data_IF_613218927813
#
_entry.id   IF_613218927813
#
_cell.length_a   1.000
_cell.length_b   1.000
_cell.length_c   1.000
_cell.angle_alpha   90.00
_cell.angle_beta   90.00
_cell.angle_gamma   90.00
#
_symmetry.space_group_name_H-M   'P 1'
#
loop_
_entity.id
_entity.type
_entity.pdbx_description
1 polymer ?
#
# COMPACT_ATOMS: atom_id res chain seq x y z
N UNK A 1 11.92 5.48 -7.66
CA UNK A 1 12.19 4.49 -8.24
C UNK A 1 13.81 5.54 -7.02
N UNK A 2 14.30 6.00 -7.00
CA UNK A 2 15.75 5.85 -5.87
C UNK A 2 15.84 5.12 -4.64
N UNK A 3 14.36 5.07 -3.96
CA UNK A 3 14.47 3.92 -2.69
C UNK A 3 14.62 2.35 -3.37
N UNK A 4 14.91 1.91 -4.60
CA UNK A 4 14.82 0.82 -5.18
C UNK A 4 16.42 0.42 -5.04
N UNK A 5 17.09 1.38 -6.06
CA UNK A 5 18.49 1.58 -6.15
C UNK A 5 19.31 1.25 -5.09
N UNK A 6 18.44 1.73 -3.49
CA UNK A 6 19.20 1.55 -2.35
C UNK A 6 19.19 0.18 -2.17
N UNK A 7 18.03 -0.59 -1.78
CA UNK A 7 17.87 -1.80 -1.71
C UNK A 7 18.98 -2.85 -2.47
N UNK A 8 18.88 -2.45 -3.47
CA UNK A 8 20.07 -3.13 -4.98
C UNK A 8 21.91 -3.21 -4.29
N UNK A 9 21.71 -2.11 -4.21
CA UNK A 9 23.10 -1.64 -3.80
C UNK A 9 23.41 -2.16 -2.16
N UNK A 10 22.66 -1.94 -1.38
CA UNK A 10 23.01 -2.97 -0.17
C UNK A 10 23.14 -4.53 -0.22
N UNK A 11 22.14 -5.18 -1.13
CA UNK A 11 22.20 -6.83 -1.20
C UNK A 11 23.42 -6.85 -2.37
N UNK A 12 24.25 -6.06 -3.04
CA UNK A 12 25.37 -6.62 -3.39
C UNK A 12 26.22 -6.08 -2.48
N UNK A 13 26.22 -5.16 -1.97
CA UNK A 13 27.90 -4.88 -0.81
C UNK A 13 27.40 -6.30 0.66
N UNK A 14 26.15 -7.01 0.94
CA UNK A 14 26.40 -7.81 1.66
C UNK A 14 27.26 -9.07 1.30
N UNK A 15 27.23 -9.33 -0.52
CA UNK A 15 27.31 -10.62 -0.94
C UNK A 15 29.03 -10.32 -1.59
N UNK A 16 30.01 -9.52 -0.79
CA UNK A 16 30.95 -9.32 -1.28
C UNK A 16 32.06 -9.32 0.02
N UNK A 17 31.00 -9.39 0.98
CA UNK A 17 31.84 -9.28 2.43
C UNK A 17 32.54 -10.74 2.93
N UNK A 18 32.76 -11.77 2.11
CA UNK A 18 33.27 -12.88 2.94
C UNK A 18 35.22 -13.20 2.27
N UNK A 19 35.49 -12.73 2.73
CA UNK A 19 37.42 -12.66 2.44
C UNK A 19 37.25 -13.49 3.35
N UNK A 20 37.46 -14.89 3.89
CA UNK A 20 37.85 -15.75 4.89
C UNK A 20 39.50 -15.68 4.70
N UNK A 21 40.21 -14.80 5.76
CA UNK A 21 41.49 -15.06 5.22
C UNK A 21 41.48 -15.68 7.10
N UNK A 22 41.81 -16.94 6.80
CA UNK A 22 42.55 -18.11 8.25
C UNK A 22 43.42 -18.20 8.01
N UNK A 23 44.71 -18.40 8.78
CA UNK A 23 46.08 -18.77 8.57
C UNK A 23 46.09 -20.43 8.23
N UNK A 24 46.51 -20.92 7.51
CA UNK A 24 46.58 -22.61 7.18
C UNK A 24 47.70 -23.34 8.06
N UNK A 25 48.32 -22.54 8.44
CA UNK A 25 49.74 -22.76 8.99
C UNK A 25 49.76 -22.79 10.50
N UNK A 26 50.33 -23.32 11.58
CA UNK A 26 50.98 -22.73 13.02
C UNK A 26 51.99 -23.66 13.20
N UNK A 27 52.95 -23.01 14.42
CA UNK A 27 54.38 -23.51 14.53
C UNK A 27 54.26 -23.87 16.04
N UNK A 28 54.39 -24.77 16.62
CA UNK A 28 54.69 -25.12 18.05
C UNK A 28 55.51 -25.67 18.45
N UNK A 29 56.21 -25.52 19.36
CA UNK A 29 57.59 -25.61 20.13
C UNK A 29 57.49 -25.68 22.04
N UNK A 30 58.41 -26.80 22.67
CA UNK A 30 58.25 -26.53 23.55
C UNK A 30 59.66 -25.82 24.58
N UNK A 31 59.62 -25.43 25.39
CA UNK A 31 60.24 -24.53 26.18
C UNK A 31 61.53 -25.44 27.03
N UNK A 32 62.39 -25.06 27.96
CA UNK A 32 62.88 -25.85 28.77
C UNK A 32 62.07 -26.15 30.06
N UNK A 33 61.14 -25.13 30.38
CA UNK A 33 60.72 -25.59 31.68
C UNK A 33 59.15 -26.33 31.02
N UNK A 34 59.58 -26.80 29.83
CA UNK A 34 58.28 -27.71 29.71
C UNK A 34 57.03 -27.33 28.88
N UNK A 35 56.74 -25.63 28.65
CA UNK A 35 55.67 -25.01 28.63
C UNK A 35 55.58 -25.38 26.77
N UNK A 36 54.47 -25.28 26.24
CA UNK A 36 53.88 -25.32 24.78
C UNK A 36 53.69 -24.08 24.29
N UNK A 37 54.14 -23.40 23.47
CA UNK A 37 54.09 -22.61 22.78
C UNK A 37 53.63 -22.42 21.59
N UNK A 38 52.28 -21.86 20.48
CA UNK A 38 52.10 -22.16 19.93
C UNK A 38 52.20 -20.07 18.51
N UNK A 39 52.31 -20.50 17.46
CA UNK A 39 52.58 -19.27 16.64
C UNK A 39 51.80 -19.25 15.53
N UNK A 40 51.11 -18.41 14.67
CA UNK A 40 50.81 -18.38 13.44
C UNK A 40 51.75 -17.84 12.41
N UNK A 41 53.25 -17.07 13.15
CA UNK A 41 53.77 -16.64 12.09
C UNK A 41 54.90 -17.27 12.82
N UNK A 42 56.21 -17.73 11.93
CA UNK A 42 57.33 -18.33 11.89
C UNK A 42 58.01 -17.31 12.50
N UNK A 43 58.19 -16.14 12.56
CA UNK A 43 59.65 -15.16 12.62
C UNK A 43 59.52 -15.25 14.10
N UNK A 44 58.00 -14.93 14.65
CA UNK A 44 57.63 -15.31 16.18
C UNK A 44 58.68 -16.33 17.14
N UNK A 45 59.05 -17.23 16.12
CA UNK A 45 59.82 -18.39 17.10
C UNK A 45 61.28 -18.07 17.38
N UNK A 46 61.49 -18.15 18.68
CA UNK A 46 62.59 -17.86 18.89
C UNK A 46 63.92 -18.68 18.42
N UNK A 47 64.89 -18.09 17.83
CA UNK A 47 65.83 -19.09 17.23
C UNK A 47 66.59 -20.38 17.70
N UNK A 48 66.64 -19.67 19.08
CA UNK A 48 67.02 -21.51 20.06
C UNK A 48 66.05 -22.72 19.69
N UNK A 49 65.03 -22.26 19.00
CA UNK A 49 63.86 -23.69 19.29
C UNK A 49 63.47 -23.90 17.75
N UNK A 50 64.12 -22.83 17.03
CA UNK A 50 63.41 -23.07 15.65
C UNK A 50 63.77 -24.46 14.58
N UNK A 51 64.72 -25.42 15.78
CA UNK A 51 65.02 -26.88 14.68
C UNK A 51 64.12 -27.49 15.56
N UNK A 52 63.59 -27.08 16.65
CA UNK A 52 62.83 -28.11 17.46
C UNK A 52 61.13 -27.95 17.37
N UNK A 53 61.10 -27.07 16.02
CA UNK A 53 59.42 -26.28 15.89
C UNK A 53 59.17 -27.45 15.24
N UNK A 54 58.01 -27.80 15.52
CA UNK A 54 56.61 -28.34 15.03
C UNK A 54 55.84 -27.62 13.79
N UNK A 55 56.04 -27.73 12.39
CA UNK A 55 55.17 -27.25 11.33
C UNK A 55 53.58 -28.27 11.78
N UNK A 56 52.61 -27.75 12.23
CA UNK A 56 51.50 -28.27 12.04
C UNK A 56 50.82 -27.69 11.25
N UNK A 57 50.32 -28.29 9.99
CA UNK A 57 49.55 -27.92 8.72
C UNK A 57 48.19 -28.31 9.40
N UNK A 58 46.66 -27.55 9.51
CA UNK A 58 45.55 -28.27 10.36
C UNK A 58 44.97 -29.29 9.15
N UNK A 59 45.09 -30.90 9.35
CA UNK A 59 44.34 -31.76 8.93
C UNK A 59 42.88 -31.30 8.62
N UNK A 60 42.58 -31.26 7.22
CA UNK A 60 41.44 -30.78 6.58
C UNK A 60 40.12 -31.30 7.75
N UNK A 61 39.66 -30.93 8.44
CA UNK A 61 38.70 -31.42 9.27
C UNK A 61 37.49 -31.78 8.56
N UNK A 62 37.06 -32.75 9.17
CA UNK A 62 35.11 -33.33 8.41
C UNK A 62 34.17 -32.17 8.28
N UNK A 63 34.77 -31.30 9.10
CA UNK A 63 33.74 -30.05 8.87
C UNK A 63 34.02 -29.25 7.00
N UNK A 64 35.22 -28.85 7.26
CA UNK A 64 36.03 -28.28 5.92
C UNK A 64 35.48 -28.94 4.83
N UNK A 65 35.73 -30.38 4.35
CA UNK A 65 35.69 -31.24 3.43
C UNK A 65 33.61 -31.13 3.14
N UNK A 66 33.51 -30.85 4.15
CA UNK A 66 31.75 -31.49 4.21
C UNK A 66 31.21 -29.52 3.58
N UNK A 67 31.75 -28.33 3.83
CA UNK A 67 31.50 -27.37 3.63
C UNK A 67 31.89 -27.15 1.79
N UNK A 68 32.87 -28.31 1.99
CA UNK A 68 33.61 -27.98 0.07
C UNK A 68 32.78 -28.43 -0.48
N UNK A 69 31.77 -29.44 0.05
CA UNK A 69 31.04 -30.50 -0.70
C UNK A 69 30.14 -29.56 -0.76
N UNK A 70 29.42 -28.89 -0.20
CA UNK A 70 27.69 -28.19 -0.06
C UNK A 70 28.77 -27.02 -0.96
N UNK A 71 29.57 -26.26 -1.03
CA UNK A 71 29.99 -25.09 -2.07
C UNK A 71 29.67 -25.65 -3.31
N UNK A 72 30.10 -26.85 -3.53
CA UNK A 72 30.52 -27.52 -4.79
C UNK A 72 29.26 -28.06 -5.12
N UNK A 73 27.86 -28.64 -4.30
CA UNK A 73 26.62 -29.27 -4.46
C UNK A 73 25.94 -27.68 -5.16
N UNK A 74 26.10 -26.80 -4.07
CA UNK A 74 25.56 -25.27 -4.57
C UNK A 74 25.72 -24.73 -5.56
N UNK A 75 26.88 -24.36 -5.85
CA UNK A 75 27.37 -24.15 -7.73
C UNK A 75 26.84 -24.78 -8.77
N UNK A 76 26.71 -25.98 -8.40
CA UNK A 76 26.20 -27.20 -9.45
C UNK A 76 24.66 -27.00 -10.00
N UNK A 77 24.20 -26.80 -8.56
CA UNK A 77 22.55 -26.07 -8.76
C UNK A 77 21.93 -25.22 -8.99
N UNK A 78 23.32 -23.80 -8.96
CA UNK A 78 22.60 -22.73 -9.03
C UNK A 78 22.55 -22.49 -10.11
N UNK A 79 22.78 -22.79 -11.98
CA UNK A 79 22.03 -22.50 -12.80
C UNK A 79 20.76 -22.77 -12.97
N UNK A 80 20.29 -24.25 -12.48
CA UNK A 80 18.62 -24.38 -12.81
C UNK A 80 17.44 -23.42 -11.61
N UNK A 81 18.69 -22.91 -10.37
CA UNK A 81 17.51 -22.08 -9.45
C UNK A 81 17.38 -20.66 -10.21
N UNK A 82 18.39 -20.57 -10.75
CA UNK A 82 18.24 -18.52 -11.58
C UNK A 82 17.53 -18.62 -12.68
N UNK A 83 17.01 -19.54 -13.04
CA UNK A 83 15.97 -19.74 -14.50
C UNK A 83 14.97 -19.97 -13.29
N UNK A 84 15.01 -20.56 -12.67
CA UNK A 84 13.44 -20.55 -12.74
C UNK A 84 13.08 -19.60 -11.33
N UNK A 85 14.11 -18.73 -11.19
CA UNK A 85 13.88 -17.07 -10.49
C UNK A 85 13.55 -16.30 -11.25
N UNK A 86 14.37 -16.54 -12.60
CA UNK A 86 14.21 -15.35 -13.63
C UNK A 86 12.99 -15.44 -14.32
N UNK A 87 11.95 -16.74 -14.20
CA UNK A 87 11.11 -17.40 -15.15
C UNK A 87 9.72 -16.63 -14.04
N UNK A 88 9.80 -16.72 -12.60
CA UNK A 88 8.89 -16.47 -11.65
C UNK A 88 8.76 -14.55 -11.92
N UNK A 89 9.68 -14.14 -12.11
CA UNK A 89 10.15 -12.69 -12.25
C UNK A 89 9.33 -12.97 -13.74
N UNK A 90 9.55 -13.28 -14.36
CA UNK A 90 8.82 -12.77 -16.17
C UNK A 90 7.76 -13.17 -16.17
N UNK A 91 7.09 -14.20 -15.31
CA UNK A 91 5.70 -14.23 -15.04
C UNK A 91 4.67 -13.37 -14.25
N UNK A 92 5.30 -12.74 -13.02
CA UNK A 92 5.18 -11.59 -12.26
C UNK A 92 4.81 -10.11 -13.38
N UNK A 93 5.54 -10.23 -14.13
CA UNK A 93 5.91 -9.24 -15.37
C UNK A 93 4.86 -9.19 -16.26
N UNK A 94 4.83 -10.38 -16.44
CA UNK A 94 3.68 -11.00 -17.80
C UNK A 94 2.35 -10.64 -17.15
N UNK A 95 2.46 -10.99 -15.62
CA UNK A 95 0.76 -11.17 -15.25
C UNK A 95 -0.04 -9.68 -14.85
N UNK A 96 1.94 -8.89 -14.24
CA UNK A 96 1.14 -7.56 -15.01
C UNK A 96 0.60 -6.58 -15.71
N UNK A 97 1.10 -7.40 -16.96
CA UNK A 97 0.76 -6.58 -18.19
C UNK A 97 -0.28 -7.06 -18.86
N UNK A 98 -0.48 -8.38 -18.69
CA UNK A 98 -1.66 -9.16 -18.84
C UNK A 98 -2.66 -8.07 -18.14
N UNK A 99 -2.63 -8.00 -17.07
CA UNK A 99 -3.59 -7.27 -15.98
C UNK A 99 -3.60 -5.60 -16.33
N UNK A 100 -2.15 -4.99 -16.90
CA UNK A 100 -2.85 -3.57 -17.32
C UNK A 100 -3.59 -3.74 -18.52
N UNK A 101 -3.33 -4.80 -19.48
CA UNK A 101 -4.12 -4.81 -20.95
C UNK A 101 -5.97 -4.66 -20.34
N UNK A 102 -6.18 -5.80 -19.30
CA UNK A 102 -7.69 -5.88 -18.68
C UNK A 102 -8.13 -4.54 -18.23
N UNK A 103 -7.10 -3.77 -17.16
CA UNK A 103 -7.33 -2.58 -16.31
C UNK A 103 -7.46 -1.11 -17.65
N UNK A 104 -6.94 -1.58 -19.15
CA UNK A 104 -7.05 -0.52 -20.50
C UNK A 104 -8.54 -0.34 -20.74
N UNK A 105 -9.53 -1.39 -20.86
CA UNK A 105 -10.88 -1.27 -20.72
C UNK A 105 -11.43 -0.69 -19.15
N UNK A 106 -11.05 0.65 -19.37
CA UNK A 106 -12.16 2.17 -18.89
C UNK A 106 -12.81 2.29 -20.50
N UNK A 107 -13.72 0.79 -20.36
CA UNK A 107 -15.07 0.86 -20.74
C UNK A 107 -15.99 1.24 -19.50
N UNK A 108 -15.85 2.83 -19.36
CA UNK A 108 -16.78 3.37 -18.75
C UNK A 108 -18.41 3.06 -19.03
N UNK A 109 -18.81 2.11 -18.49
CA UNK A 109 -20.26 1.32 -18.24
C UNK A 109 -20.88 3.65 -18.33
N UNK A 110 -21.76 3.51 -19.81
CA UNK A 110 -21.77 4.81 -20.16
C UNK A 110 -22.59 5.05 -19.23
N UNK A 111 -22.61 5.79 -18.17
CA UNK A 111 -23.63 5.85 -17.47
C UNK A 111 -25.12 6.65 -18.13
N UNK A 112 -26.62 5.75 -17.48
CA UNK A 112 -27.72 6.44 -18.32
C UNK A 112 -27.86 7.52 -18.52
N UNK A 113 -27.70 8.30 -17.39
CA UNK A 113 -27.16 9.87 -17.12
C UNK A 113 -26.60 10.87 -17.81
N UNK A 114 -25.23 10.18 -18.76
CA UNK A 114 -23.69 10.81 -18.88
C UNK A 114 -24.10 11.80 -19.95
N UNK A 115 -25.63 12.27 -20.35
CA UNK A 115 -25.58 13.20 -21.58
C UNK A 115 -26.29 14.79 -20.33
N UNK A 116 -27.26 14.04 -19.36
CA UNK A 116 -27.75 14.61 -18.54
C UNK A 116 -26.53 15.54 -17.48
N UNK A 117 -25.75 14.71 -16.88
CA UNK A 117 -24.37 14.88 -16.29
C UNK A 117 -23.91 15.98 -16.78
N UNK A 118 -23.18 15.66 -17.70
CA UNK A 118 -22.61 16.41 -18.81
C UNK A 118 -23.23 17.92 -19.14
N UNK A 119 -24.83 18.07 -19.27
CA UNK A 119 -24.99 19.35 -19.64
C UNK A 119 -25.00 19.75 -18.21
N UNK A 120 -25.26 19.84 -17.23
CA UNK A 120 -25.22 20.36 -15.84
C UNK A 120 -23.95 20.59 -15.11
N UNK A 121 -22.89 20.07 -16.14
CA UNK A 121 -21.49 20.65 -15.55
C UNK A 121 -20.94 20.29 -14.33
N UNK A 122 -21.99 19.56 -13.83
CA UNK A 122 -21.38 18.64 -12.28
C UNK A 122 -19.55 18.07 -11.82
N UNK A 123 -19.44 18.03 -13.22
CA UNK A 123 -17.96 17.58 -13.13
C UNK A 123 -16.75 18.74 -12.93
N UNK A 124 -16.98 19.96 -13.39
CA UNK A 124 -16.26 20.74 -13.75
C UNK A 124 -16.42 21.65 -12.35
N UNK A 125 -17.41 21.91 -11.53
CA UNK A 125 -18.09 22.19 -10.59
C UNK A 125 -16.69 21.83 -9.09
N UNK A 126 -16.55 22.63 -8.33
CA UNK A 126 -15.39 23.20 -7.24
C UNK A 126 -16.84 22.68 -6.38
N UNK A 127 -15.66 22.52 -4.74
CA UNK A 127 -16.90 21.89 -4.08
C UNK A 127 -17.69 22.91 -3.45
N UNK A 128 -17.21 24.40 -3.69
CA UNK A 128 -18.34 25.32 -2.94
C UNK A 128 -19.53 25.52 -4.27
N UNK A 129 -19.23 24.58 -5.33
CA UNK A 129 -20.15 25.15 -6.64
C UNK A 129 -21.07 24.16 -6.52
N UNK A 130 -20.45 23.00 -5.79
CA UNK A 130 -21.32 21.25 -6.02
C UNK A 130 -21.72 21.38 -5.15
N UNK A 131 -21.25 21.67 -3.49
CA UNK A 131 -22.60 22.25 -2.20
C UNK A 131 -23.59 22.82 -2.76
N UNK A 132 -23.67 24.17 -2.98
CA UNK A 132 -24.54 24.51 -3.64
C UNK A 132 -25.37 24.80 -4.87
N UNK A 133 -25.40 23.69 -5.61
CA UNK A 133 -26.00 22.71 -6.99
C UNK A 133 -26.94 21.49 -6.31
N UNK A 134 -26.09 20.85 -5.16
CA UNK A 134 -26.56 20.14 -4.19
C UNK A 134 -28.06 20.71 -3.60
N UNK A 135 -27.95 21.73 -2.90
CA UNK A 135 -28.92 22.10 -2.51
C UNK A 135 -30.14 22.21 -3.24
N UNK A 136 -29.63 23.14 -4.54
CA UNK A 136 -30.72 23.19 -5.82
C UNK A 136 -31.61 21.70 -6.03
N UNK A 137 -30.72 21.00 -6.07
CA UNK A 137 -31.24 19.25 -6.52
C UNK A 137 -32.05 19.19 -5.09
N UNK A 138 -31.90 19.04 -3.91
CA UNK A 138 -32.60 18.60 -3.08
C UNK A 138 -33.72 19.62 -2.81
N UNK A 139 -33.92 21.20 -2.73
CA UNK A 139 -34.71 21.77 -3.15
C UNK A 139 -35.96 21.47 -4.08
N UNK A 140 -35.23 21.40 -5.19
CA UNK A 140 -36.53 20.67 -6.49
C UNK A 140 -36.71 19.34 -6.07
N UNK A 141 -36.43 18.40 -5.11
CA UNK A 141 -37.10 16.97 -4.44
C UNK A 141 -37.58 17.31 -3.65
N UNK A 142 -38.10 18.50 -2.93
CA UNK A 142 -39.05 18.65 -2.39
C UNK A 142 -38.83 18.88 -0.63
N UNK A 143 -37.41 18.27 -0.97
CA UNK A 143 -36.59 18.90 0.72
C UNK A 143 -36.50 20.55 1.15
N UNK A 144 -36.73 20.72 2.70
CA UNK A 144 -36.25 22.23 3.00
C UNK A 144 -34.59 22.32 3.48
N UNK A 145 -34.44 22.79 2.56
CA UNK A 145 -32.54 22.98 2.90
C UNK A 145 -32.29 23.84 3.73
N UNK A 146 -32.01 23.88 4.74
CA UNK A 146 -31.51 25.01 5.85
C UNK A 146 -29.76 24.86 6.03
N UNK A 147 -29.61 26.35 6.01
CA UNK A 147 -27.79 26.33 6.45
C UNK A 147 -27.86 26.95 7.59
N UNK A 148 -26.47 26.30 7.87
CA UNK A 148 -26.01 26.87 9.57
C UNK A 148 -25.97 28.26 9.89
N UNK A 149 -25.86 29.41 10.91
CA UNK A 149 -25.30 30.26 11.42
C UNK A 149 -24.04 29.86 11.84
N UNK A 150 -22.55 29.53 11.14
CA UNK A 150 -21.22 29.62 11.03
C UNK A 150 -20.46 28.21 10.61
N UNK A 151 -19.16 28.19 11.26
CA UNK A 151 -18.29 27.36 10.92
C UNK A 151 -18.68 26.09 10.89
N UNK A 152 -18.74 25.44 10.31
CA UNK A 152 -19.05 23.50 10.43
C UNK A 152 -17.77 22.83 10.95
N UNK A 153 -17.12 22.80 11.79
CA UNK A 153 -16.07 22.13 11.96
C UNK A 153 -16.12 20.81 12.08
N UNK A 154 -17.38 20.27 12.00
CA UNK A 154 -17.28 18.52 12.08
C UNK A 154 -17.47 18.33 10.65
N UNK A 155 -16.95 18.55 9.49
CA UNK A 155 -16.76 18.04 8.30
C UNK A 155 -18.56 17.64 7.44
N UNK A 156 -19.51 18.16 8.28
CA UNK A 156 -20.65 18.04 7.47
C UNK A 156 -21.09 19.54 6.72
N UNK A 157 -21.64 19.48 5.63
CA UNK A 157 -22.15 20.90 4.85
C UNK A 157 -23.42 21.41 5.35
N UNK A 158 -24.83 20.95 5.26
CA UNK A 158 -26.17 21.74 5.92
C UNK A 158 -27.03 20.73 6.09
N UNK A 159 -28.10 21.17 6.61
CA UNK A 159 -29.21 20.07 7.24
C UNK A 159 -30.66 20.33 5.86
N UNK A 160 -31.18 19.29 5.75
CA UNK A 160 -32.25 19.38 5.09
C UNK A 160 -33.60 18.72 5.55
N UNK A 161 -35.09 19.19 5.79
CA UNK A 161 -36.20 18.54 6.02
C UNK A 161 -36.97 17.88 5.34
N UNK A 162 -37.52 16.99 5.59
CA UNK A 162 -38.40 16.60 4.44
C UNK A 162 -39.71 15.58 5.04
N UNK A 163 -40.94 15.88 5.06
CA UNK A 163 -41.89 15.50 5.86
C UNK A 163 -41.50 15.51 7.67
N UNK A 164 -41.42 14.50 8.44
CA UNK A 164 -41.05 14.76 9.41
C UNK A 164 -39.62 13.83 10.13
N UNK A 165 -38.78 13.83 8.78
CA UNK A 165 -37.51 13.62 8.64
C UNK A 165 -36.77 15.14 8.88
N UNK A 166 -35.33 14.56 9.59
CA UNK A 166 -34.33 15.82 9.57
C UNK A 166 -32.87 15.57 9.67
N UNK A 167 -32.43 15.73 8.27
CA UNK A 167 -31.41 14.93 7.45
C UNK A 167 -30.39 15.64 7.89
N UNK A 168 -28.86 15.17 8.68
CA UNK A 168 -27.76 15.97 8.11
C UNK A 168 -26.91 15.34 6.96
N UNK A 169 -26.72 16.42 6.51
CA UNK A 169 -26.11 16.30 4.68
C UNK A 169 -24.87 16.26 4.62
N UNK A 170 -24.19 15.60 4.03
CA UNK A 170 -22.46 15.69 3.22
C UNK A 170 -22.35 15.94 1.86
N UNK A 171 -21.88 16.79 1.60
CA UNK A 171 -21.49 16.41 0.62
C UNK A 171 -19.65 15.84 -0.30
N UNK A 172 -19.71 15.03 -1.23
CA UNK A 172 -18.66 14.32 -1.72
C UNK A 172 -18.01 15.10 -2.55
N UNK A 173 -17.08 15.39 -3.38
CA UNK A 173 -16.53 15.60 -4.54
C UNK A 173 -15.01 14.51 -4.82
N UNK A 174 -15.04 13.89 -4.03
CA UNK A 174 -13.56 13.06 -4.19
C UNK A 174 -14.04 12.49 -5.80
N UNK A 175 -12.71 11.79 -6.33
CA UNK A 175 -12.94 10.93 -7.02
C UNK A 175 -12.77 9.43 -6.79
N UNK A 176 -12.78 9.26 -5.75
CA UNK A 176 -12.54 7.72 -5.29
C UNK A 176 -14.14 7.47 -4.82
N UNK A 177 -14.43 5.72 -4.49
CA UNK A 177 -15.69 5.49 -4.25
C UNK A 177 -15.60 6.10 -2.85
N UNK A 178 -16.86 6.24 -2.17
CA UNK A 178 -17.44 7.07 -0.85
C UNK A 178 -17.67 5.84 -0.31
N UNK A 179 -16.80 5.55 0.99
CA UNK A 179 -16.86 4.28 1.63
C UNK A 179 -17.96 4.31 3.04
N UNK A 180 -18.21 3.05 3.76
CA UNK A 180 -18.98 2.66 5.01
C UNK A 180 -18.45 3.98 5.97
N UNK A 181 -17.18 4.03 6.00
CA UNK A 181 -16.45 5.08 7.21
C UNK A 181 -17.48 6.35 7.27
N UNK A 182 -17.19 6.99 6.14
CA UNK A 182 -17.97 8.26 5.61
C UNK A 182 -19.56 8.21 6.13
N UNK A 183 -20.40 6.93 5.52
CA UNK A 183 -21.72 6.74 6.34
C UNK A 183 -21.69 7.18 8.10
N UNK A 184 -20.75 5.75 8.39
CA UNK A 184 -20.76 5.84 9.94
C UNK A 184 -20.68 7.45 10.53
N UNK A 185 -19.72 8.11 10.35
CA UNK A 185 -19.26 9.58 10.70
C UNK A 185 -20.58 10.41 10.44
N UNK A 186 -21.02 10.63 9.57
CA UNK A 186 -21.99 11.38 9.72
C UNK A 186 -23.53 11.06 10.44
N UNK A 187 -23.75 9.48 10.21
CA UNK A 187 -24.76 9.32 10.79
C UNK A 187 -24.36 9.56 12.64
N UNK A 188 -23.32 9.19 12.94
CA UNK A 188 -22.86 9.73 14.22
C UNK A 188 -22.91 10.95 15.28
N UNK A 189 -22.72 12.08 13.81
CA UNK A 189 -23.27 13.14 14.23
C UNK A 189 -24.37 14.04 14.16
N UNK A 190 -25.25 13.05 13.53
CA UNK A 190 -26.44 13.24 13.38
C UNK A 190 -27.58 13.89 14.83
N UNK A 191 -27.45 13.34 15.93
CA UNK A 191 -28.05 14.09 16.97
C UNK A 191 -27.36 15.23 17.36
N UNK A 192 -26.57 15.54 17.49
CA UNK A 192 -25.68 16.96 17.81
C UNK A 192 -26.27 17.96 16.59
N UNK A 193 -26.48 17.36 15.69
CA UNK A 193 -27.48 18.48 14.84
C UNK A 193 -29.03 18.56 14.92
N UNK A 194 -29.73 17.92 15.66
CA UNK A 194 -31.10 17.60 16.13
C UNK A 194 -31.65 16.51 14.92
N UNK A 195 -30.67 16.02 13.86
CA UNK A 195 -31.42 15.25 13.17
C UNK A 195 -31.51 13.62 13.06
N UNK A 196 -32.67 13.25 12.89
CA UNK A 196 -32.64 11.38 12.67
C UNK A 196 -32.50 10.73 11.93
N UNK A 197 -32.00 11.82 10.59
CA UNK A 197 -31.29 10.89 9.68
C UNK A 197 -30.28 11.44 9.14
N UNK A 198 -29.54 10.61 8.05
CA UNK A 198 -28.27 10.99 6.77
C UNK A 198 -28.66 11.36 5.26
N UNK A 199 -27.95 12.87 4.95
CA UNK A 199 -27.94 12.43 3.72
C UNK A 199 -26.62 12.35 2.96
N UNK A 200 -25.83 11.37 1.99
CA UNK A 200 -25.03 11.73 1.79
C UNK A 200 -24.94 11.54 0.04
N UNK A 201 -24.44 12.74 -0.40
CA UNK A 201 -23.82 12.97 -2.01
C UNK A 201 -22.69 13.53 -2.38
N UNK A 202 -22.49 12.17 -3.60
CA UNK A 202 -21.07 12.11 -4.37
C UNK A 202 -21.01 11.95 -5.67
N UNK A 203 -20.00 12.99 -6.55
CA UNK A 203 -20.08 13.10 -7.49
C UNK A 203 -19.55 11.48 -7.92
N UNK A 204 -19.37 10.36 -7.68
CA UNK A 204 -18.86 9.28 -7.56
C UNK A 204 -19.68 8.40 -7.04
N UNK A 205 -19.29 6.78 -6.62
CA UNK A 205 -20.40 5.82 -6.76
C UNK A 205 -20.22 5.73 -4.81
N UNK A 206 -21.02 4.85 -4.57
CA UNK A 206 -20.54 4.20 -2.89
C UNK A 206 -20.08 2.90 -3.55
N UNK A 207 -19.12 2.35 -2.34
CA UNK A 207 -18.82 0.81 -2.13
C UNK A 207 -19.71 0.65 -1.91
N UNK A 208 -19.81 -1.19 -2.25
CA UNK A 208 -20.53 -2.40 -1.61
C UNK A 208 -21.15 -2.27 -0.33
N UNK A 209 -20.06 -2.19 0.59
CA UNK A 209 -20.37 -2.14 2.45
C UNK A 209 -20.98 -0.67 2.67
N UNK A 210 -20.85 0.68 1.97
CA UNK A 210 -21.88 1.78 2.20
C UNK A 210 -23.32 1.70 1.99
N UNK A 211 -23.30 0.70 0.60
CA UNK A 211 -24.60 0.38 0.09
C UNK A 211 -25.17 -0.38 1.33
N UNK A 212 -24.72 -1.50 1.51
CA UNK A 212 -25.05 -2.75 2.29
C UNK A 212 -25.72 -2.02 4.07
N UNK A 213 -24.64 -0.86 4.48
CA UNK A 213 -25.12 -0.44 5.38
C UNK A 213 -26.17 0.41 5.61
N UNK A 214 -25.86 0.90 4.24
CA UNK A 214 -27.35 2.34 4.44
C UNK A 214 -29.14 1.55 4.32
N UNK A 215 -28.67 -0.19 3.70
CA UNK A 215 -30.45 -0.43 3.68
C UNK A 215 -30.33 -0.78 5.33
N UNK A 216 -29.93 -0.43 6.18
CA UNK A 216 -30.05 -0.91 7.69
C UNK A 216 -30.28 0.06 8.62
N UNK A 217 -29.41 1.76 8.17
CA UNK A 217 -29.47 2.43 9.03
C UNK A 217 -30.28 3.22 8.16
N UNK A 218 -30.63 4.81 8.78
CA UNK A 218 -31.25 6.14 8.64
C UNK A 218 -30.35 6.84 7.62
N UNK A 219 -30.04 6.36 6.55
CA UNK A 219 -28.97 7.41 5.62
C UNK A 219 -29.44 7.07 4.31
N UNK A 220 -29.50 7.69 3.55
CA UNK A 220 -30.11 8.14 2.20
C UNK A 220 -28.33 8.38 1.09
N UNK A 221 -28.67 7.68 0.31
CA UNK A 221 -26.99 7.85 -0.83
C UNK A 221 -27.42 8.08 -1.93
N UNK A 222 -26.98 9.58 -1.94
CA UNK A 222 -27.36 10.12 -3.60
C UNK A 222 -25.79 10.32 -4.32
N UNK A 223 -25.81 8.58 -5.22
CA UNK A 223 -24.37 8.57 -5.87
C UNK A 223 -24.83 9.36 -7.30
N UNK A 224 -24.14 9.42 -7.92
CA UNK A 224 -23.64 9.84 -9.73
C UNK A 224 -25.07 9.42 -10.32
N UNK A 225 -25.54 8.22 -10.28
CA UNK A 225 -26.61 7.64 -10.70
C UNK A 225 -27.68 8.06 -10.13
N UNK A 226 -28.00 8.41 -9.19
CA UNK A 226 -28.59 9.31 -8.13
C UNK A 226 -29.10 10.44 -8.93
N UNK A 227 -27.75 11.38 -8.55
CA UNK A 227 -27.88 12.87 -8.88
C UNK A 227 -28.44 12.77 -10.86
N UNK A 228 -28.02 11.88 -11.12
CA UNK A 228 -28.25 12.19 -12.83
C UNK A 228 -29.80 12.19 -13.04
N UNK A 229 -30.18 11.05 -12.70
CA UNK A 229 -31.94 10.51 -12.70
C UNK A 229 -32.50 12.17 -11.75
N UNK A 230 -32.32 12.69 -10.54
CA UNK A 230 -32.81 13.94 -10.35
C UNK A 230 -32.82 15.48 -11.19
N UNK A 231 -31.20 15.25 -11.64
CA UNK A 231 -30.72 16.57 -12.43
C UNK A 231 -31.92 16.09 -13.58
N UNK A 232 -32.24 15.27 -14.58
CA UNK A 232 -32.80 15.09 -15.33
C UNK A 232 -34.50 15.24 -15.33
N UNK A 233 -35.51 14.80 -14.25
CA UNK A 233 -36.59 15.06 -13.52
C UNK A 233 -36.90 16.76 -12.96
N UNK A 234 -36.12 17.05 -12.43
CA UNK A 234 -35.65 18.54 -12.06
C UNK A 234 -35.46 19.77 -13.22
N UNK A 235 -34.85 19.03 -14.24
CA UNK A 235 -34.32 19.98 -15.37
C UNK A 235 -33.44 21.34 -14.53
N UNK A 236 -33.01 20.97 -13.69
CA UNK A 236 -31.98 21.38 -12.98
C UNK A 236 -30.52 21.95 -14.20
N UNK A 237 -30.72 22.18 -15.61
CA UNK A 237 -29.42 22.49 -16.49
C UNK A 237 -28.44 23.74 -16.09
N UNK A 238 -27.24 23.69 -15.97
CA UNK A 238 -26.20 24.96 -16.17
C UNK A 238 -26.89 25.37 -17.49
#
# INVERSE_FOLDING_TARGET
>A
MRKIYIIILFITFLLSGINNSYAEEYYQWTDENGVVHVTDNPEKVPSRYRDSTKVVKEKETGSKATIKNYTKLAKQNQKPLLIIFGSLIGLFILYKLLKGIKNKSSSRSKNKYDKVLKKSGIDTMNIPQFRSYAKNVLSAKGYQVKEFEGDLDFGVDFVADKGNTNYLVKVISDNMLTSKMVVNDVLRDTSKYGCNAAIIITKNHFTEDAIEFSRSSPCELIDRNALGKWIKETRLYN
#
